data_IF_443329737976
#
_entry.id   IF_443329737976
#
_cell.length_a   1.000
_cell.length_b   1.000
_cell.length_c   1.000
_cell.angle_alpha   90.00
_cell.angle_beta   90.00
_cell.angle_gamma   90.00
#
_symmetry.space_group_name_H-M   'P 1'
#
loop_
_entity.id
_entity.type
_entity.pdbx_description
1 polymer ?
#
# COMPACT_ATOMS: atom_id res chain seq x y z
N UNK A 1 14.83 -28.48 -10.03
CA UNK A 1 14.43 -27.45 -10.25
C UNK A 1 13.80 -26.50 -9.67
N UNK A 2 12.27 -27.14 -9.69
CA UNK A 2 11.22 -26.51 -9.36
C UNK A 2 10.71 -25.74 -7.81
N UNK A 3 11.95 -26.35 -6.85
CA UNK A 3 11.91 -26.37 -5.39
C UNK A 3 12.15 -24.55 -4.93
N UNK A 4 13.55 -24.22 -5.77
CA UNK A 4 13.94 -23.60 -4.96
C UNK A 4 13.06 -22.01 -5.97
N UNK A 5 12.53 -22.07 -7.01
CA UNK A 5 11.83 -20.93 -7.34
C UNK A 5 10.73 -20.61 -6.64
N UNK A 6 9.48 -21.50 -6.16
CA UNK A 6 8.69 -21.52 -5.23
C UNK A 6 9.30 -20.70 -3.55
N UNK A 7 10.46 -21.53 -3.20
CA UNK A 7 10.75 -20.94 -1.89
C UNK A 7 11.31 -18.97 -1.94
N UNK A 8 11.86 -19.14 -3.12
CA UNK A 8 12.03 -17.69 -3.11
C UNK A 8 11.09 -16.84 -3.35
N UNK A 9 9.82 -17.60 -4.21
CA UNK A 9 8.23 -16.50 -4.52
C UNK A 9 7.77 -16.30 -3.37
N UNK A 10 7.44 -17.36 -2.47
CA UNK A 10 7.23 -16.92 -1.41
C UNK A 10 7.76 -16.43 -0.40
N UNK A 11 8.93 -16.40 -0.11
CA UNK A 11 9.98 -15.43 0.71
C UNK A 11 9.46 -13.63 0.07
N UNK A 12 9.59 -13.89 -1.02
CA UNK A 12 9.50 -12.17 -1.88
C UNK A 12 7.86 -12.01 -1.50
N UNK A 13 6.76 -12.48 -1.23
CA UNK A 13 5.62 -12.61 -1.12
C UNK A 13 5.41 -12.31 0.48
N UNK A 14 6.15 -12.74 1.16
CA UNK A 14 6.27 -12.55 2.66
C UNK A 14 6.84 -11.25 2.91
N UNK A 15 7.78 -11.00 2.21
CA UNK A 15 9.00 -9.18 2.61
C UNK A 15 7.79 -8.48 2.15
N UNK A 16 6.91 -8.93 1.00
CA UNK A 16 5.85 -7.51 1.10
C UNK A 16 4.99 -6.89 1.10
N UNK A 17 4.17 -8.25 2.22
CA UNK A 17 3.22 -8.25 3.01
C UNK A 17 3.51 -7.90 4.62
N UNK A 18 4.91 -7.97 5.54
CA UNK A 18 5.56 -7.52 6.33
C UNK A 18 5.72 -6.36 6.14
N UNK A 19 6.28 -5.59 4.94
CA UNK A 19 6.38 -4.30 4.58
C UNK A 19 5.17 -3.32 4.60
N UNK A 20 4.06 -3.89 4.05
CA UNK A 20 3.18 -3.80 4.45
C UNK A 20 2.25 -2.89 5.06
N UNK A 21 2.15 -3.78 6.11
CA UNK A 21 1.54 -4.08 8.31
C UNK A 21 2.58 -2.66 8.12
N UNK A 22 3.91 -3.09 8.29
CA UNK A 22 4.75 -1.80 8.83
C UNK A 22 4.13 -0.66 8.24
N UNK A 23 4.05 -0.41 7.01
CA UNK A 23 3.70 1.60 6.58
C UNK A 23 2.26 1.83 6.62
N UNK A 24 1.50 0.59 7.37
CA UNK A 24 0.18 0.76 7.78
C UNK A 24 0.25 1.18 9.38
N UNK A 25 0.89 0.71 9.61
CA UNK A 25 0.83 0.77 11.60
C UNK A 25 1.60 2.49 11.86
N UNK A 26 2.76 2.55 10.50
CA UNK A 26 3.24 4.40 10.68
C UNK A 26 2.85 5.21 10.42
N UNK A 27 1.70 4.99 8.91
CA UNK A 27 0.46 5.75 9.00
C UNK A 27 -0.49 6.34 10.14
N UNK A 28 -1.13 5.32 10.80
CA UNK A 28 -1.98 5.44 11.56
C UNK A 28 -0.95 5.84 13.06
N UNK A 29 -0.48 5.68 13.10
CA UNK A 29 0.67 6.89 14.01
C UNK A 29 0.99 7.77 13.98
N UNK A 30 0.94 8.22 12.14
CA UNK A 30 1.16 9.72 12.49
C UNK A 30 3.13 9.77 11.95
N UNK A 31 3.48 8.47 11.69
CA UNK A 31 4.92 8.89 11.83
C UNK A 31 5.48 8.73 10.43
N UNK A 32 4.87 9.20 9.32
CA UNK A 32 4.80 9.40 7.98
C UNK A 32 4.82 10.78 7.83
N UNK A 33 5.65 11.28 7.18
CA UNK A 33 5.81 12.60 5.99
C UNK A 33 4.86 12.52 5.36
N UNK A 34 4.65 13.59 4.65
CA UNK A 34 3.62 13.97 3.65
C UNK A 34 3.58 13.00 2.72
N UNK A 35 5.16 13.08 1.82
CA UNK A 35 5.69 12.45 0.72
C UNK A 35 5.36 11.03 0.87
N UNK A 36 5.91 10.25 1.51
CA UNK A 36 5.54 8.84 2.03
C UNK A 36 3.96 8.22 2.36
N UNK A 37 3.44 9.48 2.83
CA UNK A 37 1.68 8.94 2.73
C UNK A 37 1.22 9.36 1.43
N UNK A 38 1.87 10.38 0.30
CA UNK A 38 1.31 10.21 -1.32
C UNK A 38 1.78 8.61 -1.30
N UNK A 39 2.84 8.82 -1.76
CA UNK A 39 3.50 7.35 -2.11
C UNK A 39 2.94 5.74 -0.99
N UNK A 40 2.47 6.12 0.20
CA UNK A 40 1.79 4.81 0.60
C UNK A 40 0.44 4.60 0.10
N UNK A 41 -0.37 5.44 -0.19
CA UNK A 41 -2.03 5.95 -0.81
C UNK A 41 -1.82 5.18 -2.25
N UNK A 42 -0.74 5.26 -3.08
CA UNK A 42 -0.33 5.50 -4.72
C UNK A 42 -0.31 3.67 -4.53
N UNK A 43 0.21 3.10 -3.83
CA UNK A 43 0.56 1.97 -3.52
C UNK A 43 -0.68 0.57 -3.02
N UNK A 44 -1.46 1.44 -2.26
CA UNK A 44 -2.70 1.22 -1.93
C UNK A 44 -3.73 1.27 -2.74
N UNK A 45 -3.62 2.17 -4.13
CA UNK A 45 -4.68 2.11 -5.29
C UNK A 45 -4.03 1.58 -6.00
N UNK A 46 -3.02 1.13 -6.29
CA UNK A 46 -2.17 0.39 -7.33
C UNK A 46 -2.45 -1.41 -7.18
N UNK A 47 -2.69 -1.65 -5.80
CA UNK A 47 -3.14 -2.88 -5.67
C UNK A 47 -4.38 -2.87 -5.16
N UNK A 48 -5.20 -2.13 -5.42
CA UNK A 48 -7.03 -2.00 -4.94
C UNK A 48 -6.93 -2.11 -3.28
N UNK A 49 -6.14 -2.32 -2.44
CA UNK A 49 -6.29 -2.28 -0.82
C UNK A 49 -7.06 -0.95 -0.01
N UNK A 50 -6.41 0.08 -0.85
CA UNK A 50 -7.61 1.41 -0.87
C UNK A 50 -8.92 0.97 -0.64
N UNK A 51 -9.75 0.06 -1.12
CA UNK A 51 -10.92 0.12 -1.24
C UNK A 51 -11.28 -1.59 -0.78
N UNK A 52 -10.52 -2.08 -0.05
CA UNK A 52 -10.69 -3.24 1.03
C UNK A 52 -10.46 -3.08 1.91
N UNK A 53 -9.19 -2.20 2.69
CA UNK A 53 -9.35 -1.75 3.85
C UNK A 53 -10.52 -0.50 4.26
N UNK A 54 -10.66 -1.18 5.88
CA UNK A 54 -12.42 -0.60 6.35
C UNK A 54 -11.62 0.71 6.91
N UNK A 55 -12.78 1.94 7.19
CA UNK A 55 -12.41 3.19 8.06
C UNK A 55 -12.06 4.26 6.79
N UNK A 56 -11.87 4.92 6.87
CA UNK A 56 -10.79 6.10 6.03
C UNK A 56 -10.50 5.97 4.86
N UNK A 57 -9.33 4.89 4.39
CA UNK A 57 -8.66 4.41 4.06
C UNK A 57 -9.20 5.06 2.64
N UNK A 58 -10.32 4.34 1.82
CA UNK A 58 -10.87 4.56 0.45
C UNK A 58 -11.48 5.94 0.40
N UNK A 59 -11.48 6.71 1.83
CA UNK A 59 -12.16 8.02 1.45
C UNK A 59 -10.99 9.22 0.84
N UNK A 60 -9.97 8.93 2.22
CA UNK A 60 -8.74 9.54 1.69
C UNK A 60 -7.90 9.03 -0.01
N UNK A 61 -8.17 7.77 -0.12
CA UNK A 61 -7.37 7.92 -1.44
C UNK A 61 -8.07 8.47 -2.50
N UNK A 62 -10.00 8.44 -2.69
CA UNK A 62 -10.48 9.19 -3.11
C UNK A 62 -10.03 10.92 -3.47
N UNK A 63 -9.81 11.51 -2.09
CA UNK A 63 -9.21 13.01 -1.62
C UNK A 63 -8.01 13.23 -2.44
N UNK A 64 -7.28 11.90 -2.39
CA UNK A 64 -5.75 12.46 -2.32
C UNK A 64 -5.79 11.95 -4.16
N UNK A 65 -6.67 11.21 -5.05
CA UNK A 65 -7.35 11.11 -6.39
C UNK A 65 -7.61 12.96 -6.98
N UNK A 66 -8.78 13.00 -6.15
CA UNK A 66 -9.40 14.38 -6.64
C UNK A 66 -8.15 15.93 -6.66
N UNK A 67 -7.37 16.00 -5.86
CA UNK A 67 -6.74 16.96 -5.14
C UNK A 67 -5.02 16.60 -6.03
N UNK A 68 -5.41 15.38 -6.94
CA UNK A 68 -3.68 14.97 -7.81
C UNK A 68 -2.70 14.94 -7.39
N UNK A 69 -2.59 14.29 -6.04
CA UNK A 69 -1.80 13.80 -5.28
C UNK A 69 -1.29 12.24 -5.74
N UNK A 70 -2.75 11.47 -6.22
CA UNK A 70 -2.51 10.37 -6.52
C UNK A 70 -3.60 10.01 -7.77
N UNK A 71 -3.32 8.99 -8.59
CA UNK A 71 -3.88 8.57 -10.24
C UNK A 71 -4.75 7.09 -9.94
N UNK A 72 -5.78 7.09 -10.08
CA UNK A 72 -6.53 6.33 -10.82
C UNK A 72 -5.67 5.29 -11.70
N UNK A 73 -5.79 3.58 -11.24
CA UNK A 73 -5.07 2.80 -12.12
C UNK A 73 -5.78 2.52 -13.13
N UNK A 74 -5.24 3.13 -14.48
CA UNK A 74 -6.02 2.71 -16.27
C UNK A 74 -6.11 1.25 -15.62
#
# INVERSE_FOLDING_TARGET
MQSKKKRKLFARRRRKMENLLDDIIAYENGEMEWDSVVVFFQKLINNGMAWSLQGHYGRTAMAMIEEGYCVRKK
#
